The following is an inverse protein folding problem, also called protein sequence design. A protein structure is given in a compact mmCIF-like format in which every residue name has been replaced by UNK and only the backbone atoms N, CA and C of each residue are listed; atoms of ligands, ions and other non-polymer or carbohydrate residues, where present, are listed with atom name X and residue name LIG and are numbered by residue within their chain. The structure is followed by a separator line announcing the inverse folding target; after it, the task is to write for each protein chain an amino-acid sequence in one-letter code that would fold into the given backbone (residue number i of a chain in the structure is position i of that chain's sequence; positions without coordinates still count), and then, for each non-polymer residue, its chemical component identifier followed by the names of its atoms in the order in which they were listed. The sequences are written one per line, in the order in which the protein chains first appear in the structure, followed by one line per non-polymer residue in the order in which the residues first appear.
data_IF_070228884689
#
_entry.id   IF_070228884689
#
_cell.length_a   1.000
_cell.length_b   1.000
_cell.length_c   1.000
_cell.angle_alpha   90.00
_cell.angle_beta   90.00
_cell.angle_gamma   90.00
#
_symmetry.space_group_name_H-M   'P 1'
#
loop_
_entity.id
_entity.type
_entity.pdbx_description
1 polymer ?
#
# COMPACT_ATOMS: atom_id res chain seq x y z
N UNK A 1 19.69 -4.81 -22.49
CA UNK A 1 19.21 -5.05 -21.11
C UNK A 1 18.69 -4.40 -20.58
N UNK A 2 17.51 -4.94 -19.62
CA UNK A 2 16.85 -3.93 -18.92
C UNK A 2 17.48 -3.21 -17.11
N UNK A 3 17.16 -2.64 -16.97
CA UNK A 3 17.59 -2.17 -15.16
C UNK A 3 16.86 -2.66 -14.40
N UNK A 4 17.76 -3.18 -13.65
CA UNK A 4 16.36 -3.51 -12.07
C UNK A 4 16.71 -2.13 -11.56
N UNK A 5 14.95 -2.31 -11.15
CA UNK A 5 14.79 -1.08 -10.08
C UNK A 5 13.68 -2.04 -9.00
N UNK A 6 13.93 -1.66 -7.64
CA UNK A 6 13.38 -2.22 -6.73
C UNK A 6 12.93 -0.69 -6.02
N UNK A 7 11.56 -0.85 -5.97
CA UNK A 7 10.50 -0.39 -4.95
C UNK A 7 9.87 -0.66 -4.06
N UNK A 8 9.49 -0.08 -2.78
CA UNK A 8 8.81 -0.45 -1.48
C UNK A 8 8.43 1.23 -0.96
N UNK A 9 7.35 0.65 -0.49
CA UNK A 9 6.62 1.62 0.71
C UNK A 9 5.68 1.29 1.54
N UNK A 10 5.25 2.09 2.37
CA UNK A 10 5.02 1.13 3.50
C UNK A 10 4.85 2.84 4.95
N UNK A 11 3.66 2.53 5.57
CA UNK A 11 2.83 3.64 6.60
C UNK A 11 3.14 2.66 7.78
N UNK A 12 3.43 3.35 9.04
CA UNK A 12 3.32 2.78 10.42
C UNK A 12 3.04 3.73 11.54
N UNK A 13 1.85 3.89 12.14
CA UNK A 13 0.95 3.41 11.36
C UNK A 13 0.07 3.56 10.53
N UNK A 14 -0.95 3.02 9.71
CA UNK A 14 -1.13 2.77 8.95
C UNK A 14 -3.15 2.83 8.82
N UNK A 15 -3.79 3.94 8.42
CA UNK A 15 -3.00 5.44 7.82
C UNK A 15 -2.30 5.99 8.84
N UNK A 16 -1.38 6.94 8.09
CA UNK A 16 -0.11 7.35 9.06
C UNK A 16 1.13 8.15 8.52
N UNK A 17 2.29 8.15 9.06
CA UNK A 17 3.43 8.33 8.52
C UNK A 17 3.91 7.79 7.42
N UNK A 18 3.95 8.17 6.61
CA UNK A 18 4.66 6.99 5.10
C UNK A 18 5.56 7.39 4.66
N UNK A 19 6.36 6.62 4.22
CA UNK A 19 7.51 6.57 3.52
C UNK A 19 7.87 5.34 2.22
N UNK A 20 8.91 5.78 1.20
CA UNK A 20 8.83 5.19 -0.06
C UNK A 20 9.68 5.02 -0.12
N UNK A 21 11.04 4.10 -0.74
CA UNK A 21 12.08 3.86 -1.10
C UNK A 21 12.15 3.00 -2.64
N UNK A 22 13.39 3.57 -3.41
CA UNK A 22 13.46 3.15 -4.54
C UNK A 22 15.32 3.14 -4.48
N UNK A 23 15.43 1.59 -5.56
CA UNK A 23 17.01 1.34 -5.69
C UNK A 23 16.83 0.77 -6.84
N UNK A 24 17.49 1.63 -7.81
CA UNK A 24 17.92 1.16 -9.23
C UNK A 24 19.28 0.64 -9.23
N UNK A 25 19.99 -0.38 -9.99
CA UNK A 25 20.78 -1.18 -10.71
C UNK A 25 21.51 -0.86 -11.60
N UNK A 26 21.81 0.63 -11.68
CA UNK A 26 22.55 1.21 -12.78
C UNK A 26 24.27 0.33 -12.98
N UNK A 27 24.98 0.19 -14.56
CA UNK A 27 25.81 -0.16 -14.99
C UNK A 27 26.87 0.49 -13.75
N UNK A 28 27.12 1.95 -13.93
CA UNK A 28 28.00 2.96 -13.23
C UNK A 28 27.65 3.04 -11.70
N UNK A 29 27.00 2.46 -11.04
CA UNK A 29 26.82 1.99 -9.44
C UNK A 29 25.46 2.15 -9.03
N UNK A 30 24.84 1.80 -8.13
CA UNK A 30 23.48 1.99 -7.36
C UNK A 30 23.13 3.45 -6.74
N UNK A 31 21.88 3.54 -7.93
CA UNK A 31 20.97 5.08 -7.43
C UNK A 31 20.19 4.71 -6.47
N UNK A 32 19.71 5.32 -5.12
CA UNK A 32 18.68 4.83 -4.17
C UNK A 32 17.95 6.52 -3.65
N UNK A 33 16.95 6.32 -3.89
CA UNK A 33 15.85 7.11 -3.62
C UNK A 33 15.13 7.01 -2.61
N UNK A 34 14.60 8.37 -2.15
CA UNK A 34 13.23 7.95 -0.70
C UNK A 34 12.74 9.06 -0.41
N UNK A 35 11.55 9.14 0.73
CA UNK A 35 10.82 9.93 0.61
C UNK A 35 9.52 9.73 1.30
N UNK A 36 9.03 10.62 1.94
CA UNK A 36 7.53 10.43 2.81
C UNK A 36 6.70 11.89 3.10
N UNK A 37 5.63 10.99 3.56
CA UNK A 37 4.15 11.71 3.69
C UNK A 37 3.77 11.71 5.30
N UNK A 38 3.80 12.85 6.08
CA UNK A 38 3.16 12.97 7.39
C UNK A 38 1.65 12.01 7.28
N UNK A 39 0.99 11.68 6.41
CA UNK A 39 -0.21 11.38 6.37
C UNK A 39 -0.65 10.65 5.04
N UNK A 40 -0.82 9.48 4.91
CA UNK A 40 -0.54 8.97 4.24
C UNK A 40 -0.93 6.83 4.69
N UNK A 41 -0.78 5.89 3.64
CA UNK A 41 -1.38 4.59 3.78
C UNK A 41 -0.03 4.00 3.01
N UNK A 42 -0.07 2.69 3.10
CA UNK A 42 0.78 1.68 2.50
C UNK A 42 0.26 1.73 1.18
N UNK A 43 -0.88 1.45 0.26
CA UNK A 43 -0.79 1.86 -1.04
C UNK A 43 -0.64 3.00 -1.85
N UNK A 44 -0.66 3.74 -1.16
CA UNK A 44 -0.27 5.58 -1.62
C UNK A 44 1.22 5.41 -1.49
N UNK A 45 1.99 4.65 -0.27
CA UNK A 45 3.48 5.04 -0.70
C UNK A 45 4.00 3.71 -1.38
N UNK A 46 3.89 2.31 -1.64
CA UNK A 46 4.06 1.72 -2.49
C UNK A 46 3.82 2.10 -4.15
N UNK A 47 2.67 3.12 -4.30
CA UNK A 47 2.49 3.27 -5.65
C UNK A 47 3.66 4.51 -6.02
N UNK A 48 3.16 5.33 -4.85
CA UNK A 48 4.63 6.18 -4.96
C UNK A 48 5.87 5.92 -5.09
N UNK A 49 6.39 4.88 -4.68
CA UNK A 49 7.53 4.42 -4.75
C UNK A 49 7.79 3.78 -6.24
N UNK A 50 6.63 3.21 -6.93
CA UNK A 50 6.83 2.48 -8.30
C UNK A 50 7.09 3.85 -9.03
N UNK A 51 6.24 5.12 -8.85
CA UNK A 51 6.21 5.93 -10.00
C UNK A 51 7.04 6.90 -9.90
N UNK A 52 8.13 7.43 -8.81
CA UNK A 52 9.00 7.93 -8.37
C UNK A 52 10.58 6.88 -8.91
N UNK A 53 10.33 5.83 -9.38
CA UNK A 53 11.09 4.99 -9.76
C UNK A 53 11.10 5.13 -11.23
N UNK A 54 9.67 5.55 -12.13
CA UNK A 54 9.68 5.75 -13.46
C UNK A 54 9.97 7.21 -13.47
N UNK A 55 9.63 8.10 -12.93
CA UNK A 55 9.68 9.08 -12.84
C UNK A 55 11.40 9.48 -12.94
N UNK A 56 12.00 8.99 -12.84
CA UNK A 56 13.57 8.81 -13.18
C UNK A 56 14.33 8.53 -14.32
N UNK A 57 13.47 7.18 -14.70
CA UNK A 57 14.21 7.26 -16.15
C UNK A 57 13.58 8.08 -16.88
N UNK A 58 14.08 7.93 -18.35
CA UNK A 58 13.77 9.00 -19.82
C UNK A 58 12.46 7.72 -20.32
N UNK A 59 11.63 8.72 -21.30
CA UNK A 59 11.02 7.59 -22.27
C UNK A 59 11.67 6.80 -22.77
N UNK A 60 11.06 5.39 -23.13
CA UNK A 60 11.72 4.29 -23.78
C UNK A 60 12.81 3.70 -22.68
N UNK A 61 12.89 4.07 -21.58
CA UNK A 61 13.77 3.16 -20.92
C UNK A 61 13.03 1.77 -20.71
N UNK A 62 14.27 0.81 -21.12
CA UNK A 62 14.21 -0.52 -20.28
C UNK A 62 13.90 -0.82 -18.85
N UNK A 63 12.93 -1.43 -18.60
CA UNK A 63 13.13 -1.14 -16.56
C UNK A 63 12.71 -3.23 -16.54
N UNK A 64 13.22 -3.87 -15.59
CA UNK A 64 12.63 -3.94 -14.80
C UNK A 64 11.63 -4.19 -13.54
N UNK A 65 11.15 -3.95 -12.91
CA UNK A 65 10.37 -3.12 -11.74
C UNK A 65 10.26 -4.18 -10.93
N UNK A 66 10.83 -4.43 -9.71
CA UNK A 66 10.67 -5.62 -8.54
C UNK A 66 9.91 -4.89 -7.26
N UNK A 67 8.85 -5.35 -7.33
CA UNK A 67 7.96 -4.37 -6.21
C UNK A 67 7.14 -5.56 -5.14
N UNK A 68 7.39 -5.88 -3.87
CA UNK A 68 6.54 -6.86 -3.05
C UNK A 68 5.41 -6.53 -3.26
N UNK A 69 4.80 -5.63 -3.23
CA UNK A 69 3.42 -5.32 -3.50
C UNK A 69 2.74 -5.49 -4.61
N UNK A 70 2.15 -6.63 -4.20
CA UNK A 70 0.87 -7.56 -5.15
C UNK A 70 -0.05 -5.99 -5.36
N UNK A 71 -0.78 -5.23 -4.77
CA UNK A 71 -1.64 -4.37 -5.17
C UNK A 71 -0.87 -3.63 -6.33
N UNK A 72 0.24 -2.89 -6.20
CA UNK A 72 0.92 -2.11 -7.33
C UNK A 72 0.80 -3.30 -8.30
N UNK A 73 1.80 -4.21 -8.67
CA UNK A 73 1.87 -5.42 -9.51
C UNK A 73 0.72 -5.98 -10.31
N UNK A 74 -0.40 -6.36 -9.25
CA UNK A 74 -1.79 -6.54 -9.93
C UNK A 74 -2.22 -5.10 -10.85
N UNK A 75 -2.46 -4.07 -10.26
CA UNK A 75 -2.85 -2.95 -10.85
C UNK A 75 -2.27 -2.73 -12.18
N UNK A 76 -0.95 -3.08 -12.82
CA UNK A 76 -0.48 -2.42 -13.98
C UNK A 76 -0.37 -3.58 -14.72
N UNK A 77 -0.30 -5.00 -14.41
CA UNK A 77 -0.70 -5.98 -15.46
C UNK A 77 -1.77 -6.77 -15.46
N UNK A 78 -2.85 -6.48 -14.58
CA UNK A 78 -4.18 -6.94 -14.77
C UNK A 78 -5.79 -5.77 -14.89
N UNK A 79 -5.56 -5.19 -13.91
CA UNK A 79 -6.59 -4.04 -13.36
C UNK A 79 -6.95 -2.81 -14.23
N UNK A 80 -5.81 -2.55 -14.49
CA UNK A 80 -5.49 -1.01 -15.39
C UNK A 80 -6.28 -0.73 -16.64
N UNK A 81 -5.99 -1.97 -17.20
CA UNK A 81 -6.88 -2.16 -18.55
C UNK A 81 -8.41 -2.05 -18.33
N UNK A 82 -9.05 -2.25 -17.59
CA UNK A 82 -10.35 -2.53 -17.50
C UNK A 82 -10.71 -1.52 -16.51
N UNK A 83 -9.93 -0.98 -15.87
CA UNK A 83 -10.06 0.33 -15.29
C UNK A 83 -10.43 1.48 -15.94
N UNK A 84 -9.59 1.74 -16.78
CA UNK A 84 -9.59 2.69 -18.10
C UNK A 84 -10.88 2.70 -18.95
N UNK A 85 -11.32 1.34 -19.41
CA UNK A 85 -12.48 0.64 -20.33
C UNK A 85 -13.67 1.48 -19.11
N UNK A 86 -13.77 1.03 -17.98
CA UNK A 86 -15.15 1.91 -17.23
C UNK A 86 -14.62 3.10 -16.78
N UNK A 87 -14.19 3.78 -17.05
CA UNK A 87 -13.47 5.29 -16.86
C UNK A 87 -13.15 5.28 -15.18
N UNK A 88 -12.84 4.45 -15.16
CA UNK A 88 -11.87 4.63 -13.81
C UNK A 88 -12.70 4.24 -12.65
N UNK A 89 -14.00 3.57 -12.65
CA UNK A 89 -14.96 3.33 -11.67
C UNK A 89 -15.02 1.93 -11.66
N UNK A 90 -15.41 1.09 -10.55
CA UNK A 90 -15.73 0.05 -10.04
C UNK A 90 -17.46 0.16 -9.94
N UNK A 91 -17.98 -0.84 -9.62
CA UNK A 91 -19.39 -1.43 -8.76
C UNK A 91 -19.46 -0.47 -7.77
N UNK A 92 -18.81 -0.09 -6.66
CA UNK A 92 -18.51 0.59 -5.49
C UNK A 92 -18.18 1.81 -5.67
N UNK A 93 -18.13 2.58 -6.69
CA UNK A 93 -17.54 4.13 -7.15
C UNK A 93 -16.17 4.14 -7.90
N UNK A 94 -15.68 5.07 -7.64
CA UNK A 94 -14.30 5.42 -8.31
C UNK A 94 -12.95 4.50 -7.58
N UNK A 95 -12.22 4.29 -8.30
CA UNK A 95 -11.25 3.39 -8.30
C UNK A 95 -10.23 4.09 -6.89
N UNK A 96 -10.24 3.26 -5.93
CA UNK A 96 -9.20 3.86 -4.87
C UNK A 96 -7.59 4.15 -5.67
N UNK A 97 -7.50 5.31 -5.08
CA UNK A 97 -5.80 6.22 -5.13
C UNK A 97 -5.91 6.09 -7.15
N UNK A 98 -7.30 6.54 -7.33
CA UNK A 98 -7.13 6.61 -9.26
C UNK A 98 -6.19 7.50 -9.37
N UNK A 99 -6.10 9.03 -9.14
CA UNK A 99 -4.62 9.87 -9.75
C UNK A 99 -3.38 9.33 -9.52
N UNK A 100 -3.29 8.60 -8.86
CA UNK A 100 -1.60 8.09 -8.26
C UNK A 100 -2.06 6.78 -9.77
N UNK A 101 -2.94 5.81 -9.69
CA UNK A 101 -2.63 5.04 -11.00
C UNK A 101 -3.22 5.46 -12.23
N UNK A 102 -3.42 6.56 -12.58
CA UNK A 102 -3.33 7.12 -13.94
C UNK A 102 -1.79 7.91 -13.90
N UNK A 103 -1.49 8.36 -13.00
CA UNK A 103 -0.13 8.89 -13.17
C UNK A 103 0.98 7.67 -13.48
N UNK A 104 0.52 6.30 -12.49
CA UNK A 104 1.42 5.28 -12.56
C UNK A 104 1.04 4.75 -14.45
N UNK A 105 -0.08 4.51 -14.79
CA UNK A 105 -0.32 4.01 -16.23
C UNK A 105 0.59 5.10 -17.54
N UNK A 106 0.47 6.40 -17.36
CA UNK A 106 0.89 7.03 -18.05
C UNK A 106 2.48 6.76 -18.01
N UNK A 107 2.59 6.98 -17.13
CA UNK A 107 4.53 6.71 -16.72
C UNK A 107 5.00 5.21 -17.68
N UNK A 108 3.90 4.14 -17.20
CA UNK A 108 4.33 2.97 -17.58
C UNK A 108 4.21 2.66 -19.03
N UNK A 109 3.36 3.14 -19.48
CA UNK A 109 2.71 3.58 -21.33
C UNK A 109 4.01 3.87 -21.78
N UNK A 110 4.52 4.64 -21.44
CA UNK A 110 5.99 5.68 -21.91
C UNK A 110 7.27 5.22 -22.49
N UNK A 111 6.96 3.73 -21.39
CA UNK A 111 8.55 3.10 -21.02
C UNK A 111 8.22 1.66 -21.14
N UNK A 112 9.44 1.19 -21.21
CA UNK A 112 9.41 -0.84 -21.51
C UNK A 112 9.24 -1.18 -20.05
N UNK A 113 8.45 -1.78 -19.64
CA UNK A 113 8.41 -1.53 -18.10
C UNK A 113 7.68 -3.53 -18.04
N UNK A 114 8.68 -4.24 -16.94
CA UNK A 114 8.53 -5.49 -16.67
C UNK A 114 8.40 -5.43 -15.31
N UNK A 115 7.45 -5.62 -15.16
CA UNK A 115 6.97 -6.04 -13.74
C UNK A 115 6.98 -7.36 -12.91
N UNK A 116 7.55 -7.70 -11.96
CA UNK A 116 7.94 -8.56 -11.02
C UNK A 116 7.31 -8.21 -9.99
N UNK A 117 6.72 -9.24 -9.58
CA UNK A 117 6.45 -9.34 -8.08
C UNK A 117 7.27 -10.18 -7.59
N UNK A 118 7.96 -9.73 -6.18
CA UNK A 118 8.99 -10.48 -5.67
C UNK A 118 8.15 -10.36 -4.31
N UNK A 119 8.47 -11.64 -3.55
CA UNK A 119 8.17 -12.02 -1.99
C UNK A 119 8.68 -11.17 -0.71
N UNK A 120 7.94 -10.62 -0.45
CA UNK A 120 7.64 -10.02 0.69
C UNK A 120 9.20 -10.66 2.18
N UNK A 121 9.51 -9.52 2.53
CA UNK A 121 10.47 -9.97 3.80
C UNK A 121 11.65 -11.21 3.67
N UNK A 122 12.99 -11.14 3.30
CA UNK A 122 14.10 -11.56 3.35
C UNK A 122 14.22 -12.18 1.87
N UNK A 123 15.36 -12.20 1.24
CA UNK A 123 15.85 -13.04 0.23
C UNK A 123 16.58 -12.04 -1.30
N UNK A 124 15.99 -10.65 -1.15
CA UNK A 124 16.64 -10.14 -2.26
C UNK A 124 17.07 -8.72 -2.04
N UNK A 125 18.32 -8.75 -1.71
CA UNK A 125 19.08 -7.39 -0.76
C UNK A 125 18.38 -6.04 -1.56
N UNK A 126 17.95 -5.96 -2.58
CA UNK A 126 17.84 -4.91 -3.56
C UNK A 126 16.15 -4.45 -2.68
N UNK A 127 15.38 -4.99 -2.61
CA UNK A 127 14.14 -5.31 -2.11
C UNK A 127 14.05 -4.61 -0.38
N UNK A 128 15.16 -5.18 0.27
CA UNK A 128 15.46 -4.88 1.44
C UNK A 128 15.77 -3.54 1.81
N UNK A 129 16.73 -3.50 0.66
CA UNK A 129 17.56 -1.78 0.93
C UNK A 129 16.35 -0.64 0.48
N UNK A 130 15.27 -1.16 -0.51
CA UNK A 130 13.99 -0.42 -0.65
C UNK A 130 13.13 -0.20 0.25
N UNK A 131 12.96 -1.23 1.18
CA UNK A 131 12.28 -1.41 2.88
C UNK A 131 12.66 -0.40 3.73
N UNK A 132 13.97 -0.21 3.77
CA UNK A 132 15.15 0.45 4.71
C UNK A 132 14.95 2.00 4.35
N UNK A 133 15.07 2.57 2.63
CA UNK A 133 14.79 3.53 2.45
C UNK A 133 13.14 4.22 2.62
N UNK A 134 12.41 3.18 2.41
CA UNK A 134 10.67 4.08 2.81
C UNK A 134 11.05 4.18 4.53
N UNK A 135 11.70 3.29 5.21
CA UNK A 135 11.67 3.66 6.38
C UNK A 135 12.28 4.72 6.82
N UNK A 136 13.55 5.30 6.49
CA UNK A 136 14.42 6.51 5.89
C UNK A 136 13.37 7.33 5.93
N UNK A 137 12.53 7.12 4.59
CA UNK A 137 11.97 8.45 4.22
C UNK A 137 10.27 8.56 5.11
N UNK A 138 9.77 7.81 5.98
CA UNK A 138 9.02 8.09 6.59
C UNK A 138 9.46 8.84 8.15
N UNK A 139 10.67 8.87 8.50
CA UNK A 139 11.44 9.30 9.74
C UNK A 139 11.59 10.67 9.10
N UNK A 140 11.64 10.87 7.87
CA UNK A 140 12.10 12.55 6.86
C UNK A 140 10.54 13.48 6.93
N UNK A 141 9.74 12.55 6.98
CA UNK A 141 8.13 13.04 7.11
C UNK A 141 7.92 13.67 8.53
N UNK A 142 8.42 12.65 9.16
CA UNK A 142 8.39 13.11 10.75
C UNK A 142 9.01 14.53 11.20
N UNK A 143 10.11 14.91 10.44
CA UNK A 143 10.97 15.51 11.29
C UNK A 143 12.66 14.61 12.29
N UNK A 144 12.41 12.88 11.99
CA UNK A 144 13.65 12.36 12.85
C UNK A 144 14.62 12.25 11.76
N UNK A 145 15.92 12.35 13.10
CA UNK A 145 17.06 12.22 12.68
C UNK A 145 16.81 10.69 11.40
N UNK A 146 17.93 10.47 10.71
CA UNK A 146 18.32 9.03 10.29
C UNK A 146 18.91 8.51 10.97
N UNK A 147 18.30 7.37 10.52
CA UNK A 147 19.03 6.37 11.46
C UNK A 147 20.37 5.76 11.42
N UNK A 148 21.49 5.64 12.20
CA UNK A 148 22.58 5.45 12.52
C UNK A 148 23.45 4.24 11.77
N UNK A 149 22.43 3.44 11.03
CA UNK A 149 22.58 2.15 9.98
C UNK A 149 22.21 2.37 8.98
N UNK A 150 21.60 3.23 8.57
CA UNK A 150 21.32 3.43 7.34
C UNK A 150 22.04 4.51 6.38
N UNK A 151 23.37 4.02 5.87
CA UNK A 151 23.86 4.94 4.48
C UNK A 151 22.91 5.93 4.05
N UNK A 152 23.53 7.10 4.13
CA UNK A 152 22.38 8.00 3.42
C UNK A 152 22.29 7.68 1.82
N UNK A 153 21.25 7.77 1.33
CA UNK A 153 20.28 8.19 0.09
C UNK A 153 20.62 9.38 -0.31
N UNK A 154 21.34 9.28 -1.82
CA UNK A 154 21.37 11.20 -2.62
C UNK A 154 20.02 11.42 -2.14
N UNK A 155 19.60 12.67 -1.86
CA UNK A 155 18.58 12.98 -1.84
C UNK A 155 18.56 13.75 -3.34
N UNK A 156 17.16 13.44 -4.11
CA UNK A 156 16.98 13.66 -5.20
C UNK A 156 16.61 15.71 -4.91
N UNK A 157 16.71 16.52 -5.79
CA UNK A 157 16.71 18.07 -5.59
C UNK A 157 15.65 18.06 -5.27
N UNK A 158 14.74 18.68 -4.50
CA UNK A 158 13.28 19.35 -4.32
C UNK A 158 13.62 20.34 -5.69
N UNK A 159 12.43 19.87 -6.49
CA UNK A 159 11.83 20.45 -7.72
C UNK A 159 10.64 21.78 -7.11
N UNK A 160 11.23 22.91 -6.60
CA UNK A 160 10.36 24.08 -6.62
C UNK A 160 9.66 24.05 -6.97
N UNK A 161 8.23 24.44 -7.78
CA UNK A 161 7.62 24.84 -8.58
C UNK A 161 7.97 26.57 -8.20
N UNK A 162 8.40 27.15 -9.79
CA UNK A 162 8.65 28.70 -9.50
C UNK A 162 7.07 29.09 -10.15
N UNK A 163 6.71 29.78 -8.95
CA UNK A 163 5.55 30.64 -9.26
C UNK A 163 5.49 31.49 -10.03
N UNK A 164 5.09 32.02 -11.02
CA UNK A 164 5.22 32.88 -12.01
C UNK A 164 3.13 33.31 -11.54
N UNK A 165 3.14 34.30 -10.51
CA UNK A 165 1.50 35.15 -10.63
C UNK A 165 1.13 35.52 -11.84
N UNK A 166 -0.05 35.01 -11.83
CA UNK A 166 -1.36 35.52 -12.42
C UNK A 166 -2.15 35.79 -11.66
N UNK A 167 -2.79 36.41 -10.85
CA UNK A 167 -3.88 36.67 -10.23
C UNK A 167 -5.42 37.06 -11.02
N UNK A 168 -6.40 35.91 -10.33
CA UNK A 168 -7.53 36.51 -10.54
C UNK A 168 -8.46 36.19 -9.61
N UNK A 169 -9.89 36.73 -9.50
CA UNK A 169 -10.21 36.92 -7.64
C UNK A 169 -11.19 35.67 -7.61
N UNK A 170 -11.23 35.62 -5.95
CA UNK A 170 -11.96 34.70 -5.20
C UNK A 170 -13.38 34.58 -5.73
N UNK A 171 -14.29 33.39 -5.12
CA UNK A 171 -15.51 33.21 -4.79
C UNK A 171 -15.72 31.79 -4.17
N UNK A 172 -16.78 31.81 -3.39
CA UNK A 172 -16.61 31.74 -1.81
C UNK A 172 -16.53 29.86 -1.35
N UNK A 173 -16.31 29.95 -0.12
CA UNK A 173 -16.13 28.45 0.68
C UNK A 173 -16.99 28.72 1.05
N UNK A 174 -17.58 26.97 0.58
CA UNK A 174 -18.52 25.81 1.44
C UNK A 174 -18.32 25.32 2.63
N UNK A 175 -18.99 25.38 3.93
CA UNK A 175 -18.18 24.92 4.84
C UNK A 175 -18.05 23.81 5.55
N UNK A 176 -16.97 23.54 6.01
CA UNK A 176 -16.21 22.57 6.81
C UNK A 176 -17.21 22.07 7.63
N UNK A 177 -18.16 20.63 7.74
CA UNK A 177 -18.54 19.55 8.39
C UNK A 177 -17.02 19.37 9.98
N UNK A 178 -17.89 19.44 10.88
CA UNK A 178 -17.22 19.20 12.21
C UNK A 178 -16.37 18.09 12.24
N UNK A 179 -15.13 18.16 12.98
CA UNK A 179 -14.32 17.02 12.88
C UNK A 179 -14.88 15.95 14.09
N UNK A 180 -15.16 14.35 13.42
CA UNK A 180 -15.49 13.52 13.80
C UNK A 180 -14.13 12.79 14.61
N UNK A 181 -14.82 12.82 15.96
CA UNK A 181 -14.53 12.07 17.31
C UNK A 181 -13.15 10.68 17.03
N UNK A 182 -11.89 11.18 17.60
CA UNK A 182 -11.24 9.54 17.63
C UNK A 182 -11.59 8.40 17.63
N UNK A 183 -11.71 7.96 16.61
CA UNK A 183 -12.38 6.32 16.14
C UNK A 183 -11.36 5.48 17.14
N UNK A 184 -11.86 4.71 18.11
CA UNK A 184 -10.97 3.94 18.70
C UNK A 184 -9.99 2.68 17.99
N UNK A 185 -8.79 2.77 18.89
CA UNK A 185 -7.55 2.07 18.08
C UNK A 185 -7.86 0.79 17.69
N UNK A 186 -8.33 0.42 17.28
CA UNK A 186 -8.46 -0.94 16.26
C UNK A 186 -6.92 -1.90 16.33
N UNK A 187 -6.39 -2.88 16.49
CA UNK A 187 -5.25 -3.99 16.34
C UNK A 187 -5.85 -4.59 14.81
N UNK A 188 -5.17 -4.46 13.67
CA UNK A 188 -5.55 -5.37 12.82
C UNK A 188 -4.70 -6.35 12.75
N UNK A 189 -5.43 -7.73 13.01
CA UNK A 189 -5.28 -8.81 12.72
C UNK A 189 -5.44 -9.56 11.35
N UNK A 190 -4.36 -10.14 10.56
CA UNK A 190 -4.01 -11.01 9.37
C UNK A 190 -5.17 -12.25 9.73
N UNK A 191 -5.76 -12.26 9.20
CA UNK A 191 -6.86 -13.13 8.78
C UNK A 191 -6.53 -14.68 7.34
N UNK A 192 -5.69 -15.62 7.83
CA UNK A 192 -5.63 -16.88 6.81
C UNK A 192 -6.64 -16.94 5.51
N UNK A 193 -6.49 -16.55 4.77
CA UNK A 193 -7.22 -16.74 3.07
C UNK A 193 -8.31 -17.78 3.51
N UNK A 194 -8.36 -18.89 3.85
CA UNK A 194 -9.39 -19.65 3.79
C UNK A 194 -9.94 -19.62 5.01
N UNK A 195 -9.87 -18.95 6.15
CA UNK A 195 -10.95 -18.43 7.29
C UNK A 195 -11.28 -17.38 6.72
N UNK A 196 -11.17 -16.07 6.11
CA UNK A 196 -11.52 -15.18 5.39
C UNK A 196 -12.51 -15.57 4.35
N UNK A 197 -12.89 -16.26 3.48
CA UNK A 197 -13.60 -16.61 2.62
C UNK A 197 -14.45 -17.29 3.65
N UNK A 198 -14.59 -18.43 4.77
CA UNK A 198 -15.37 -18.57 5.54
C UNK A 198 -16.73 -17.41 6.24
N UNK A 199 -15.62 -16.62 7.08
CA UNK A 199 -15.82 -15.57 7.35
C UNK A 199 -17.12 -14.73 6.20
N UNK A 200 -16.60 -14.11 5.25
CA UNK A 200 -17.72 -13.44 4.14
C UNK A 200 -18.56 -14.27 4.21
N UNK A 201 -18.77 -15.77 3.77
CA UNK A 201 -20.14 -16.52 3.84
C UNK A 201 -21.05 -16.80 4.71
N UNK A 202 -20.16 -16.66 6.00
CA UNK A 202 -21.02 -16.47 7.31
C UNK A 202 -22.00 -15.17 7.49
N UNK A 203 -21.15 -14.21 7.25
CA UNK A 203 -21.30 -12.81 7.53
C UNK A 203 -22.88 -12.50 5.88
N UNK A 204 -22.74 -13.08 5.27
CA UNK A 204 -23.35 -12.92 4.13
C UNK A 204 -25.01 -13.72 4.72
N UNK A 205 -24.85 -15.11 5.29
CA UNK A 205 -25.72 -15.82 5.15
C UNK A 205 -26.55 -15.11 7.10
N UNK A 206 -25.77 -14.23 8.27
CA UNK A 206 -26.28 -13.34 8.47
C UNK A 206 -27.07 -12.08 8.10
N UNK A 207 -26.78 -11.73 7.28
CA UNK A 207 -27.22 -10.43 6.52
C UNK A 207 -26.46 -9.36 7.20
N UNK A 208 -25.30 -9.58 7.34
CA UNK A 208 -24.23 -8.36 7.90
C UNK A 208 -22.78 -8.30 6.89
N UNK A 209 -21.76 -7.38 7.43
CA UNK A 209 -20.87 -7.11 7.14
C UNK A 209 -19.84 -7.80 7.87
N UNK A 210 -18.40 -8.81 6.71
CA UNK A 210 -17.53 -9.42 7.27
C UNK A 210 -17.02 -8.57 8.63
N UNK A 211 -16.80 -7.76 8.61
CA UNK A 211 -16.05 -6.84 9.70
C UNK A 211 -17.05 -7.30 11.37
N UNK A 212 -18.63 -6.67 10.79
CA UNK A 212 -19.24 -6.11 11.67
C UNK A 212 -19.42 -7.87 12.51
N UNK A 213 -19.89 -8.97 11.87
CA UNK A 213 -20.24 -10.58 12.04
C UNK A 213 -18.52 -10.94 12.91
N UNK A 214 -17.34 -10.80 12.33
CA UNK A 214 -15.88 -10.68 13.19
C UNK A 214 -16.32 -10.04 14.60
N UNK A 215 -16.33 -8.82 14.67
CA UNK A 215 -16.42 -8.40 15.58
C UNK A 215 -17.62 -9.24 16.63
N UNK A 216 -18.89 -9.56 16.25
CA UNK A 216 -19.74 -10.30 17.20
C UNK A 216 -19.26 -11.35 17.44
N UNK A 217 -18.44 -11.81 16.95
CA UNK A 217 -17.80 -13.50 17.00
C UNK A 217 -16.76 -13.71 17.78
N UNK A 218 -16.06 -12.37 17.79
CA UNK A 218 -15.16 -11.95 18.58
C UNK A 218 -15.67 -12.23 19.78
N UNK A 219 -16.45 -11.00 20.06
CA UNK A 219 -17.49 -11.27 21.72
C UNK A 219 -17.43 -12.10 22.00
N UNK A 220 -18.40 -12.23 21.52
CA UNK A 220 -18.83 -14.10 22.04
C UNK A 220 -17.96 -15.13 22.33
N UNK A 221 -16.64 -15.32 21.39
CA UNK A 221 -15.86 -16.06 22.22
C UNK A 221 -15.03 -15.23 23.55
N UNK A 222 -14.50 -14.49 24.08
CA UNK A 222 -13.87 -13.53 24.59
C UNK A 222 -14.90 -13.84 26.00
N UNK A 223 -16.19 -13.71 25.50
CA UNK A 223 -17.38 -13.79 26.62
C UNK A 223 -17.41 -15.43 26.87
N UNK A 224 -17.50 -16.56 26.32
CA UNK A 224 -17.08 -18.21 26.49
C UNK A 224 -15.82 -18.47 27.27
N UNK A 225 -14.77 -17.72 27.16
CA UNK A 225 -13.63 -17.67 27.34
C UNK A 225 -12.74 -19.38 27.06
N UNK A 226 -12.05 -19.70 27.54
CA UNK A 226 -10.90 -20.82 27.03
C UNK A 226 -11.72 -21.94 26.79
N UNK A 227 -12.28 -22.09 28.22
CA UNK A 227 -13.02 -23.50 28.88
C UNK A 227 -14.21 -23.91 27.97
N UNK A 228 -15.08 -22.57 27.24
CA UNK A 228 -16.43 -22.78 27.09
C UNK A 228 -15.45 -23.30 25.20
N UNK A 229 -14.91 -22.61 25.04
CA UNK A 229 -14.43 -22.29 23.37
C UNK A 229 -13.79 -24.08 23.31
N UNK A 230 -13.15 -24.44 24.39
CA UNK A 230 -12.75 -26.34 24.34
C UNK A 230 -13.75 -27.41 24.21
N UNK A 231 -15.18 -26.88 25.37
CA UNK A 231 -16.20 -27.62 24.94
C UNK A 231 -16.64 -27.39 23.48
N UNK A 232 -17.28 -26.46 23.13
CA UNK A 232 -17.54 -26.57 21.64
C UNK A 232 -16.80 -27.09 20.75
N UNK A 233 -15.21 -26.93 20.86
CA UNK A 233 -14.43 -27.93 19.91
C UNK A 233 -15.03 -28.96 20.57
N UNK A 234 -14.68 -29.92 21.52
CA UNK A 234 -15.38 -31.37 21.70
C UNK A 234 -16.21 -31.71 21.01
N UNK A 235 -17.67 -30.87 21.39
CA UNK A 235 -18.52 -31.20 20.94
C UNK A 235 -19.09 -30.90 19.43
N UNK A 236 -18.03 -30.29 18.93
CA UNK A 236 -18.23 -30.57 17.02
C UNK A 236 -17.29 -31.33 16.81
N UNK A 237 -16.36 -32.09 17.45
CA UNK A 237 -15.46 -33.37 17.10
C UNK A 237 -16.77 -34.37 17.24
N UNK A 238 -17.79 -34.56 17.97
CA UNK A 238 -18.60 -35.45 18.42
C UNK A 238 -19.69 -35.62 17.69
N UNK A 239 -19.82 -34.47 16.67
CA UNK A 239 -20.67 -34.16 15.78
C UNK A 239 -20.70 -34.58 14.56
N UNK A 240 -19.50 -34.64 14.03
CA UNK A 240 -18.80 -35.29 12.80
C UNK A 240 -19.11 -36.45 12.76
N UNK A 241 -19.28 -37.26 11.63
CA UNK A 241 -19.96 -38.57 11.78
C UNK A 241 -18.23 -39.71 11.37
N UNK A 242 -18.02 -40.43 11.82
CA UNK A 242 -16.47 -41.14 11.82
C UNK A 242 -16.57 -41.51 10.31
N UNK A 243 -15.58 -41.30 9.84
CA UNK A 243 -15.27 -42.08 8.30
C UNK A 243 -15.30 -43.09 8.41
#
# INVERSE_FOLDING_TARGET
MRTIVYADGGCDPNPGPGGWGVVIQAPEGTVELCGGDPQSTNNRMELTAAIRALEHFPEGAAIEMRCDSQYVVKSVTEWIRGWKLKGWRTTTGPVKNVELMQRLDELAARRDVRWVWVKGHAGEAGNERADRLAAQGRRQALGLPPRPDIAPAKTPPVMTPTMTAAVSPAAPASPSSPAAEPAPRGTSIPVEGALGLRLARAAKQAGTTPQAYADEVLRLALDLGPDGLALLREAKARKMPAA
#
